data_IF_306584295130
#
_entry.id   IF_306584295130
#
_cell.length_a   1.000
_cell.length_b   1.000
_cell.length_c   1.000
_cell.angle_alpha   90.00
_cell.angle_beta   90.00
_cell.angle_gamma   90.00
#
_symmetry.space_group_name_H-M   'P 1'
#
loop_
_entity.id
_entity.type
_entity.pdbx_description
1 polymer ?
2 non-polymer ?
3 water ?
#
# COMPACT_ATOMS: atom_id res chain seq x y z
N UNK A 15 22.31 41.44 2.09
CA UNK A 15 21.97 41.36 3.50
C UNK A 15 23.00 40.55 4.28
N UNK A 16 23.36 41.00 5.49
CA UNK A 16 24.30 40.30 6.37
C UNK A 16 23.60 39.19 7.15
N UNK A 17 24.22 38.01 7.24
CA UNK A 17 23.70 36.85 7.97
C UNK A 17 23.73 37.10 9.48
N UNK A 18 22.62 36.77 10.19
CA UNK A 18 22.60 36.84 11.66
C UNK A 18 23.05 35.48 12.15
N UNK A 19 24.22 35.42 12.79
CA UNK A 19 24.82 34.16 13.22
C UNK A 19 24.24 33.70 14.55
N UNK A 20 22.98 33.22 14.50
CA UNK A 20 22.21 32.71 15.64
C UNK A 20 21.49 31.41 15.24
N UNK A 21 21.09 30.60 16.24
CA UNK A 21 20.44 29.31 15.97
C UNK A 21 19.10 29.16 16.65
N UNK A 22 18.11 28.63 15.92
CA UNK A 22 16.79 28.35 16.45
C UNK A 22 16.85 27.16 17.43
N UNK A 23 16.02 27.22 18.46
CA UNK A 23 15.92 26.18 19.47
C UNK A 23 14.60 25.47 19.38
N UNK A 24 14.61 24.11 19.47
CA UNK A 24 13.39 23.32 19.43
C UNK A 24 13.57 22.09 20.31
N UNK A 25 12.48 21.60 20.91
CA UNK A 25 12.48 20.36 21.67
C UNK A 25 12.32 19.25 20.62
N UNK A 26 13.37 18.46 20.41
CA UNK A 26 13.37 17.47 19.33
C UNK A 26 12.86 16.10 19.73
N UNK A 27 12.01 15.52 18.88
CA UNK A 27 11.50 14.17 19.07
C UNK A 27 12.72 13.24 18.96
N UNK A 28 12.82 12.30 19.88
CA UNK A 28 13.96 11.40 19.98
C UNK A 28 13.46 9.97 20.19
N UNK A 29 14.19 8.92 19.73
CA UNK A 29 13.70 7.54 19.92
C UNK A 29 13.57 7.15 21.39
N UNK A 30 14.24 7.87 22.32
CA UNK A 30 14.11 7.56 23.76
C UNK A 30 12.70 7.85 24.29
N UNK A 31 11.86 8.61 23.52
CA UNK A 31 10.51 8.95 23.96
C UNK A 31 9.51 7.85 23.59
N UNK A 32 9.99 6.75 22.98
CA UNK A 32 9.16 5.62 22.56
C UNK A 32 9.69 4.31 23.09
N UNK A 33 8.94 3.72 24.02
CA UNK A 33 9.25 2.45 24.64
C UNK A 33 9.03 1.33 23.59
N UNK A 34 10.07 0.53 23.30
CA UNK A 34 10.01 -0.59 22.35
C UNK A 34 9.22 -1.74 22.99
N UNK A 35 8.09 -2.16 22.36
CA UNK A 35 7.30 -3.28 22.90
C UNK A 35 7.57 -4.62 22.19
N UNK A 36 7.51 -4.63 20.85
CA UNK A 36 7.73 -5.83 20.05
C UNK A 36 7.99 -5.49 18.58
N UNK A 37 8.54 -6.47 17.85
CA UNK A 37 8.78 -6.33 16.41
C UNK A 37 7.46 -6.72 15.75
N UNK A 38 7.02 -5.93 14.77
CA UNK A 38 5.80 -6.21 14.03
C UNK A 38 6.12 -6.91 12.71
N UNK A 39 7.26 -6.58 12.13
CA UNK A 39 7.70 -7.18 10.87
C UNK A 39 8.76 -6.35 10.16
N UNK A 40 8.84 -6.54 8.85
CA UNK A 40 9.84 -5.90 8.02
C UNK A 40 9.18 -5.09 6.91
N UNK A 41 9.50 -3.81 6.87
CA UNK A 41 9.05 -2.91 5.81
C UNK A 41 10.03 -2.98 4.64
N UNK A 42 9.86 -2.07 3.66
CA UNK A 42 10.74 -2.03 2.48
C UNK A 42 12.21 -1.83 2.79
N UNK A 43 12.56 -0.96 3.78
CA UNK A 43 13.99 -0.71 4.09
C UNK A 43 14.44 -0.98 5.54
N UNK A 44 13.54 -1.46 6.39
CA UNK A 44 13.91 -1.74 7.77
C UNK A 44 12.79 -2.38 8.55
N UNK A 45 13.08 -2.72 9.81
CA UNK A 45 12.14 -3.33 10.74
C UNK A 45 11.06 -2.34 11.19
N UNK A 46 9.87 -2.88 11.51
CA UNK A 46 8.79 -2.06 12.05
C UNK A 46 8.50 -2.61 13.45
N UNK A 47 8.46 -1.73 14.45
CA UNK A 47 8.21 -2.10 15.85
C UNK A 47 6.93 -1.48 16.37
N UNK A 48 6.32 -2.14 17.36
CA UNK A 48 5.21 -1.56 18.11
C UNK A 48 5.90 -0.83 19.27
N UNK A 49 5.62 0.46 19.42
CA UNK A 49 6.20 1.31 20.48
C UNK A 49 5.09 2.03 21.23
N UNK A 50 5.39 2.54 22.43
CA UNK A 50 4.46 3.28 23.26
C UNK A 50 5.12 4.61 23.65
N UNK A 51 4.42 5.72 23.37
CA UNK A 51 4.90 7.05 23.71
C UNK A 51 5.01 7.20 25.23
N UNK A 52 6.17 7.69 25.69
CA UNK A 52 6.52 7.88 27.09
C UNK A 52 6.08 9.23 27.65
N UNK A 53 6.41 10.31 26.93
CA UNK A 53 6.17 11.68 27.40
C UNK A 53 5.26 12.49 26.49
N UNK A 54 5.00 13.75 26.88
CA UNK A 54 4.20 14.69 26.11
C UNK A 54 2.72 14.43 26.15
N UNK A 55 1.96 15.17 25.32
CA UNK A 55 0.50 15.11 25.25
C UNK A 55 -0.05 13.75 24.83
N UNK A 56 0.70 13.04 23.97
CA UNK A 56 0.30 11.72 23.49
C UNK A 56 0.91 10.57 24.31
N UNK A 57 1.30 10.83 25.58
CA UNK A 57 1.85 9.77 26.44
C UNK A 57 0.87 8.58 26.53
N UNK A 58 1.42 7.34 26.49
CA UNK A 58 0.71 6.05 26.54
C UNK A 58 0.12 5.60 25.19
N UNK A 59 0.20 6.44 24.14
CA UNK A 59 -0.31 6.07 22.82
C UNK A 59 0.59 5.04 22.15
N UNK A 60 -0.01 4.06 21.48
CA UNK A 60 0.70 3.06 20.71
C UNK A 60 0.92 3.55 19.27
N UNK A 61 2.12 3.28 18.72
CA UNK A 61 2.45 3.64 17.35
C UNK A 61 3.28 2.53 16.73
N UNK A 62 3.39 2.54 15.41
CA UNK A 62 4.29 1.66 14.67
C UNK A 62 5.53 2.55 14.41
N UNK A 63 6.71 2.04 14.70
CA UNK A 63 7.95 2.77 14.43
C UNK A 63 8.75 2.02 13.35
N UNK A 64 9.04 2.69 12.23
CA UNK A 64 9.87 2.08 11.18
C UNK A 64 11.28 2.67 11.34
N UNK A 65 12.33 1.82 11.39
CA UNK A 65 13.71 2.25 11.60
C UNK A 65 14.59 1.91 10.41
N UNK A 66 15.31 2.91 9.87
CA UNK A 66 16.32 2.69 8.83
C UNK A 66 17.68 2.76 9.49
N UNK A 67 18.41 1.63 9.50
CA UNK A 67 19.74 1.52 10.12
C UNK A 67 20.83 1.88 9.10
N UNK A 68 22.01 2.27 9.63
CA UNK A 68 23.21 2.70 8.88
C UNK A 68 22.83 3.47 7.60
N UNK A 69 21.96 4.49 7.80
CA UNK A 69 21.40 5.37 6.76
C UNK A 69 22.46 6.15 5.97
N UNK A 70 23.62 6.44 6.58
CA UNK A 70 24.69 7.20 5.94
C UNK A 70 25.27 6.46 4.72
N UNK A 71 25.52 5.14 4.84
CA UNK A 71 26.04 4.35 3.73
C UNK A 71 24.93 3.88 2.76
N UNK A 72 23.71 3.65 3.28
CA UNK A 72 22.59 3.18 2.46
C UNK A 72 21.90 4.37 1.76
N UNK A 73 22.57 4.95 0.74
CA UNK A 73 22.13 6.13 -0.01
C UNK A 73 20.75 5.93 -0.68
N UNK A 74 20.54 4.82 -1.41
CA UNK A 74 19.26 4.56 -2.09
C UNK A 74 18.09 4.38 -1.10
N UNK A 75 18.28 3.64 -0.01
CA UNK A 75 17.22 3.46 0.98
C UNK A 75 16.95 4.77 1.75
N UNK A 76 17.97 5.65 1.87
CA UNK A 76 17.83 6.93 2.57
C UNK A 76 17.01 7.94 1.73
N UNK A 77 17.29 8.07 0.43
CA UNK A 77 16.57 8.98 -0.48
C UNK A 77 15.07 8.61 -0.52
N UNK A 78 14.80 7.30 -0.53
CA UNK A 78 13.44 6.77 -0.56
C UNK A 78 12.72 6.86 0.77
N UNK A 79 13.47 6.84 1.90
CA UNK A 79 12.84 7.02 3.21
C UNK A 79 12.35 8.49 3.30
N UNK A 80 13.14 9.41 2.75
CA UNK A 80 12.82 10.86 2.70
C UNK A 80 11.59 11.09 1.81
N UNK A 81 11.52 10.41 0.64
CA UNK A 81 10.35 10.51 -0.25
C UNK A 81 9.11 9.95 0.46
N UNK A 82 9.26 8.82 1.17
CA UNK A 82 8.17 8.20 1.89
C UNK A 82 7.65 9.19 2.95
N UNK A 83 8.59 9.83 3.68
CA UNK A 83 8.21 10.82 4.66
C UNK A 83 7.43 11.96 3.96
N UNK A 84 7.95 12.47 2.82
CA UNK A 84 7.33 13.58 2.08
C UNK A 84 5.94 13.22 1.60
N UNK A 85 5.77 11.98 1.12
CA UNK A 85 4.47 11.49 0.65
C UNK A 85 3.48 11.48 1.83
N UNK A 86 3.89 10.88 2.97
CA UNK A 86 3.01 10.77 4.14
C UNK A 86 2.62 12.11 4.75
N UNK A 87 3.50 13.12 4.68
CA UNK A 87 3.21 14.47 5.18
C UNK A 87 2.18 15.16 4.25
N UNK A 88 2.27 14.93 2.94
CA UNK A 88 1.37 15.53 1.95
C UNK A 88 -0.04 14.91 1.97
N UNK A 89 -0.11 13.58 2.10
CA UNK A 89 -1.38 12.84 2.03
C UNK A 89 -2.29 13.04 3.26
N UNK A 90 -3.60 13.11 3.02
CA UNK A 90 -4.64 13.14 4.06
C UNK A 90 -5.82 12.35 3.48
N UNK A 91 -5.86 11.05 3.81
CA UNK A 91 -6.89 10.18 3.22
C UNK A 91 -7.27 9.10 4.22
N UNK A 92 -8.57 8.68 4.24
CA UNK A 92 -8.98 7.66 5.22
C UNK A 92 -8.27 6.32 5.09
N UNK A 93 -7.77 6.00 3.88
CA UNK A 93 -7.18 4.67 3.66
C UNK A 93 -5.68 4.70 3.42
N UNK A 94 -5.03 5.76 3.89
CA UNK A 94 -3.58 5.90 3.82
C UNK A 94 -3.09 6.17 5.23
N UNK A 95 -2.09 5.41 5.68
CA UNK A 95 -1.53 5.55 7.03
C UNK A 95 -1.11 7.01 7.35
N UNK A 96 -1.31 7.44 8.63
CA UNK A 96 -0.91 8.78 9.05
C UNK A 96 0.49 8.69 9.66
N UNK A 97 1.34 9.67 9.34
CA UNK A 97 2.65 9.82 9.94
C UNK A 97 2.49 10.83 11.08
N UNK A 98 3.01 10.46 12.26
CA UNK A 98 2.93 11.32 13.45
C UNK A 98 4.27 12.00 13.72
N UNK A 99 5.39 11.32 13.48
CA UNK A 99 6.69 11.92 13.68
C UNK A 99 7.66 11.37 12.68
N UNK A 100 8.73 12.12 12.41
CA UNK A 100 9.89 11.67 11.64
C UNK A 100 11.09 12.37 12.26
N UNK A 101 12.14 11.62 12.56
CA UNK A 101 13.35 12.19 13.15
C UNK A 101 14.53 11.30 12.86
N UNK A 102 15.72 11.81 13.14
CA UNK A 102 16.94 11.06 12.90
C UNK A 102 17.96 11.28 13.97
N UNK A 103 18.84 10.29 14.10
CA UNK A 103 20.03 10.32 14.97
C UNK A 103 21.18 10.00 14.01
N UNK A 104 22.43 9.94 14.52
CA UNK A 104 23.58 9.59 13.68
C UNK A 104 23.34 8.16 13.16
N UNK A 105 23.43 8.00 11.85
CA UNK A 105 23.23 6.70 11.21
C UNK A 105 21.85 6.03 11.30
N UNK A 106 20.80 6.71 11.84
CA UNK A 106 19.43 6.12 11.87
C UNK A 106 18.32 7.12 11.52
N UNK A 107 17.30 6.66 10.76
CA UNK A 107 16.10 7.43 10.41
C UNK A 107 14.90 6.72 11.03
N UNK A 108 13.93 7.48 11.55
CA UNK A 108 12.74 6.92 12.20
C UNK A 108 11.47 7.55 11.65
N UNK A 109 10.45 6.73 11.41
CA UNK A 109 9.11 7.17 11.05
C UNK A 109 8.16 6.60 12.11
N UNK A 110 7.34 7.46 12.73
CA UNK A 110 6.35 7.04 13.72
C UNK A 110 5.00 7.16 13.05
N UNK A 111 4.33 6.02 12.87
CA UNK A 111 3.07 5.93 12.13
C UNK A 111 1.94 5.39 13.00
N UNK A 112 0.69 5.45 12.48
CA UNK A 112 -0.43 4.82 13.19
C UNK A 112 -0.09 3.35 13.43
N UNK A 113 -0.53 2.81 14.57
CA UNK A 113 -0.42 1.39 14.84
C UNK A 113 -1.77 0.79 14.38
N UNK A 114 -1.75 -0.10 13.37
CA UNK A 114 -2.99 -0.70 12.86
C UNK A 114 -3.20 -2.02 13.60
N UNK A 115 -4.21 -2.06 14.47
CA UNK A 115 -4.47 -3.18 15.36
C UNK A 115 -4.91 -4.49 14.68
N UNK A 116 -5.35 -4.43 13.44
CA UNK A 116 -5.83 -5.63 12.76
C UNK A 116 -4.82 -6.49 12.03
N UNK A 117 -3.57 -6.07 11.93
CA UNK A 117 -2.55 -6.83 11.20
C UNK A 117 -2.72 -6.66 9.70
N UNK A 118 -1.99 -7.46 8.89
CA UNK A 118 -2.05 -7.25 7.45
C UNK A 118 -3.08 -8.14 6.72
N UNK A 119 -3.40 -7.76 5.49
CA UNK A 119 -4.37 -8.52 4.69
C UNK A 119 -3.80 -9.89 4.30
N UNK A 120 -2.45 -9.98 4.12
CA UNK A 120 -1.83 -11.27 3.78
C UNK A 120 -2.14 -12.34 4.81
N UNK A 121 -2.00 -12.02 6.12
CA UNK A 121 -2.34 -12.95 7.19
C UNK A 121 -3.80 -13.46 7.05
N UNK A 122 -4.77 -12.54 6.86
CA UNK A 122 -6.17 -12.95 6.70
C UNK A 122 -6.32 -13.85 5.46
N UNK A 123 -5.73 -13.44 4.32
CA UNK A 123 -5.81 -14.21 3.07
C UNK A 123 -5.24 -15.61 3.24
N UNK A 124 -4.04 -15.73 3.84
CA UNK A 124 -3.38 -17.01 4.09
C UNK A 124 -4.30 -17.95 4.94
N UNK A 125 -5.02 -17.41 5.91
CA UNK A 125 -5.90 -18.21 6.78
C UNK A 125 -7.17 -18.68 6.07
N UNK A 126 -7.78 -17.80 5.24
CA UNK A 126 -9.01 -18.07 4.50
C UNK A 126 -8.76 -18.84 3.21
N UNK A 127 -7.52 -18.76 2.67
CA UNK A 127 -7.06 -19.31 1.36
C UNK A 127 -7.49 -18.31 0.26
N UNK A 128 -8.79 -18.00 0.19
CA UNK A 128 -9.35 -16.99 -0.73
C UNK A 128 -10.53 -16.33 -0.03
N UNK A 129 -10.86 -15.09 -0.45
CA UNK A 129 -11.97 -14.33 0.11
C UNK A 129 -13.18 -14.50 -0.77
N UNK A 130 -14.38 -14.23 -0.22
CA UNK A 130 -15.62 -14.22 -1.00
C UNK A 130 -15.58 -12.98 -1.91
N UNK A 131 -16.39 -12.98 -2.96
CA UNK A 131 -16.42 -11.82 -3.87
C UNK A 131 -16.88 -10.56 -3.12
N UNK A 132 -17.86 -10.67 -2.19
CA UNK A 132 -18.32 -9.54 -1.35
C UNK A 132 -17.14 -8.90 -0.59
N UNK A 133 -16.28 -9.73 0.04
CA UNK A 133 -15.10 -9.24 0.79
C UNK A 133 -14.08 -8.58 -0.13
N UNK A 134 -13.81 -9.21 -1.28
CA UNK A 134 -12.86 -8.65 -2.27
C UNK A 134 -13.35 -7.28 -2.79
N UNK A 135 -14.64 -7.18 -3.10
CA UNK A 135 -15.25 -5.95 -3.58
C UNK A 135 -15.02 -4.83 -2.55
N UNK A 136 -15.20 -5.14 -1.26
CA UNK A 136 -14.97 -4.16 -0.19
C UNK A 136 -13.50 -3.71 -0.17
N UNK A 137 -12.56 -4.65 -0.06
CA UNK A 137 -11.14 -4.27 0.03
C UNK A 137 -10.65 -3.50 -1.19
N UNK A 138 -11.02 -3.96 -2.38
CA UNK A 138 -10.62 -3.33 -3.60
C UNK A 138 -11.22 -1.94 -3.72
N UNK A 139 -12.47 -1.77 -3.26
CA UNK A 139 -13.11 -0.45 -3.35
C UNK A 139 -12.35 0.58 -2.50
N UNK A 140 -12.01 0.23 -1.25
CA UNK A 140 -11.24 1.16 -0.42
C UNK A 140 -9.85 1.39 -1.05
N UNK A 141 -9.23 0.33 -1.56
CA UNK A 141 -7.93 0.45 -2.20
C UNK A 141 -7.97 1.37 -3.43
N UNK A 142 -9.02 1.28 -4.26
CA UNK A 142 -9.15 2.12 -5.46
C UNK A 142 -9.18 3.62 -5.11
N UNK A 143 -9.87 3.99 -4.00
CA UNK A 143 -9.90 5.39 -3.56
C UNK A 143 -8.51 5.80 -3.09
N UNK A 144 -7.82 4.95 -2.34
CA UNK A 144 -6.45 5.27 -1.88
C UNK A 144 -5.51 5.44 -3.07
N UNK A 145 -5.54 4.50 -4.04
CA UNK A 145 -4.66 4.62 -5.21
C UNK A 145 -4.98 5.86 -6.02
N UNK A 146 -6.26 6.16 -6.21
CA UNK A 146 -6.60 7.37 -6.97
C UNK A 146 -6.12 8.63 -6.28
N UNK A 147 -6.22 8.68 -4.94
CA UNK A 147 -5.74 9.84 -4.18
C UNK A 147 -4.25 10.04 -4.46
N UNK A 148 -3.48 8.97 -4.40
CA UNK A 148 -2.02 9.04 -4.68
C UNK A 148 -1.76 9.51 -6.11
N UNK A 149 -2.50 8.94 -7.06
CA UNK A 149 -2.36 9.31 -8.48
C UNK A 149 -2.64 10.80 -8.69
N UNK A 150 -3.66 11.35 -7.96
CA UNK A 150 -4.03 12.77 -8.02
C UNK A 150 -2.89 13.71 -7.58
N UNK A 151 -1.95 13.18 -6.81
CA UNK A 151 -0.78 13.90 -6.31
C UNK A 151 0.48 13.63 -7.14
N UNK A 152 0.34 12.89 -8.25
CA UNK A 152 1.42 12.55 -9.15
C UNK A 152 2.28 11.39 -8.66
N UNK A 153 1.70 10.53 -7.81
CA UNK A 153 2.44 9.41 -7.26
C UNK A 153 1.99 8.09 -7.89
N UNK A 154 2.96 7.18 -8.10
CA UNK A 154 2.70 5.81 -8.54
C UNK A 154 2.98 5.00 -7.29
N UNK A 155 2.02 4.22 -6.82
CA UNK A 155 2.25 3.45 -5.61
C UNK A 155 3.31 2.33 -5.80
N UNK A 156 3.17 1.55 -6.90
CA UNK A 156 4.11 0.49 -7.34
C UNK A 156 4.21 -0.75 -6.46
N UNK A 157 4.05 -0.64 -5.15
CA UNK A 157 4.30 -1.81 -4.31
C UNK A 157 3.02 -2.46 -3.75
N UNK A 158 2.02 -2.68 -4.61
CA UNK A 158 0.81 -3.33 -4.13
C UNK A 158 1.13 -4.81 -3.90
N UNK A 159 0.76 -5.28 -2.74
CA UNK A 159 0.91 -6.67 -2.26
C UNK A 159 0.10 -6.72 -0.97
N UNK A 160 -0.45 -7.89 -0.59
CA UNK A 160 -1.31 -7.92 0.61
C UNK A 160 -0.56 -7.62 1.93
N UNK A 161 0.79 -7.72 1.96
CA UNK A 161 1.64 -7.38 3.14
C UNK A 161 1.62 -5.87 3.40
N UNK A 162 1.34 -5.06 2.35
CA UNK A 162 1.32 -3.59 2.43
C UNK A 162 -0.08 -3.04 2.68
N UNK A 163 -1.06 -3.92 2.84
CA UNK A 163 -2.42 -3.48 3.15
C UNK A 163 -2.71 -3.92 4.58
N UNK A 164 -2.81 -2.93 5.50
CA UNK A 164 -3.03 -3.20 6.92
C UNK A 164 -4.49 -2.94 7.30
N UNK A 165 -4.97 -3.56 8.38
CA UNK A 165 -6.36 -3.37 8.81
C UNK A 165 -6.38 -2.64 10.14
N UNK A 166 -7.28 -1.66 10.29
CA UNK A 166 -7.41 -0.98 11.58
C UNK A 166 -8.33 -1.78 12.51
N UNK A 167 -8.61 -1.24 13.70
CA UNK A 167 -9.44 -1.91 14.69
C UNK A 167 -10.87 -2.22 14.18
N UNK A 168 -11.38 -1.39 13.24
CA UNK A 168 -12.71 -1.53 12.63
C UNK A 168 -12.73 -2.48 11.43
N UNK A 169 -11.57 -2.74 10.81
CA UNK A 169 -11.52 -3.62 9.65
C UNK A 169 -11.34 -2.88 8.33
N UNK A 170 -11.22 -1.55 8.40
CA UNK A 170 -10.97 -0.72 7.20
C UNK A 170 -9.47 -0.83 6.88
N UNK A 171 -9.12 -0.61 5.60
CA UNK A 171 -7.74 -0.77 5.16
C UNK A 171 -6.91 0.50 5.31
N UNK A 172 -5.57 0.31 5.30
CA UNK A 172 -4.62 1.41 5.19
C UNK A 172 -3.43 0.94 4.38
N UNK A 173 -2.99 1.74 3.40
CA UNK A 173 -1.73 1.50 2.68
C UNK A 173 -0.67 2.06 3.62
N UNK A 174 0.42 1.32 3.85
CA UNK A 174 1.37 1.78 4.89
C UNK A 174 2.83 1.98 4.50
N UNK A 175 3.26 1.44 3.35
CA UNK A 175 4.70 1.52 3.01
C UNK A 175 4.88 2.16 1.65
N UNK A 176 5.59 3.29 1.60
CA UNK A 176 5.79 4.04 0.37
C UNK A 176 7.25 4.09 -0.11
N UNK A 177 8.09 3.25 0.48
CA UNK A 177 9.52 3.23 0.13
C UNK A 177 9.81 2.97 -1.34
N UNK A 178 8.98 2.15 -1.99
CA UNK A 178 9.20 1.81 -3.41
C UNK A 178 8.32 2.60 -4.38
N UNK A 179 7.58 3.59 -3.86
CA UNK A 179 6.69 4.43 -4.68
C UNK A 179 7.49 5.42 -5.53
N UNK A 180 6.80 6.19 -6.36
CA UNK A 180 7.47 7.16 -7.22
C UNK A 180 6.68 8.43 -7.22
N UNK A 181 7.35 9.57 -7.05
CA UNK A 181 6.72 10.90 -6.99
C UNK A 181 6.93 11.61 -8.31
N UNK A 182 6.19 12.72 -8.53
CA UNK A 182 6.34 13.64 -9.67
C UNK A 182 6.16 13.00 -11.04
N UNK A 183 5.18 12.11 -11.17
CA UNK A 183 4.87 11.49 -12.45
C UNK A 183 3.59 12.12 -12.97
N UNK A 184 3.74 13.06 -13.92
CA UNK A 184 2.64 13.81 -14.55
C UNK A 184 2.99 14.12 -16.00
N UNK A 185 2.00 14.59 -16.79
CA UNK A 185 2.11 14.94 -18.21
C UNK A 185 2.67 13.77 -19.05
N UNK A 186 3.88 13.91 -19.61
CA UNK A 186 4.51 12.87 -20.43
C UNK A 186 5.60 12.06 -19.71
N UNK A 187 5.88 12.38 -18.42
CA UNK A 187 6.90 11.72 -17.60
C UNK A 187 6.60 10.25 -17.31
N UNK A 188 7.67 9.44 -17.27
CA UNK A 188 7.60 8.00 -16.97
C UNK A 188 8.67 7.65 -15.94
N UNK A 189 8.44 6.56 -15.16
CA UNK A 189 9.39 6.01 -14.19
C UNK A 189 10.05 4.81 -14.88
N UNK A 190 11.31 4.49 -14.54
CA UNK A 190 12.01 3.39 -15.21
C UNK A 190 12.59 2.33 -14.31
N UNK A 191 12.42 2.47 -12.98
CA UNK A 191 12.96 1.54 -11.99
C UNK A 191 12.27 0.20 -12.04
N UNK A 192 12.94 -0.80 -11.51
CA UNK A 192 12.41 -2.16 -11.43
C UNK A 192 12.51 -2.55 -9.94
N UNK A 193 11.47 -2.17 -9.19
CA UNK A 193 11.33 -2.39 -7.74
C UNK A 193 9.94 -2.94 -7.44
N UNK A 194 9.84 -3.77 -6.41
CA UNK A 194 8.56 -4.34 -5.98
C UNK A 194 8.55 -5.83 -6.08
N UNK A 195 7.41 -6.44 -5.79
CA UNK A 195 7.27 -7.88 -5.84
C UNK A 195 6.93 -8.20 -7.27
N UNK A 196 7.73 -9.06 -7.90
CA UNK A 196 7.64 -9.36 -9.34
C UNK A 196 6.23 -9.75 -9.76
N UNK A 197 5.58 -10.68 -9.04
CA UNK A 197 4.25 -11.18 -9.42
C UNK A 197 3.19 -10.11 -9.62
N UNK A 198 3.35 -8.94 -8.96
CA UNK A 198 2.36 -7.85 -9.07
C UNK A 198 2.73 -6.82 -10.14
N UNK A 199 3.89 -6.97 -10.77
CA UNK A 199 4.38 -5.97 -11.73
C UNK A 199 3.66 -5.95 -13.05
N UNK A 200 3.37 -4.74 -13.55
CA UNK A 200 2.79 -4.58 -14.89
C UNK A 200 3.83 -5.01 -15.97
N UNK A 201 3.39 -5.41 -17.17
CA UNK A 201 4.35 -5.75 -18.22
C UNK A 201 5.30 -4.62 -18.55
N UNK A 202 4.83 -3.35 -18.56
CA UNK A 202 5.70 -2.19 -18.86
C UNK A 202 6.80 -1.96 -17.78
N UNK A 203 6.55 -2.42 -16.55
CA UNK A 203 7.56 -2.37 -15.47
C UNK A 203 8.59 -3.49 -15.77
N UNK A 204 8.10 -4.71 -16.07
CA UNK A 204 8.97 -5.84 -16.37
C UNK A 204 9.89 -5.60 -17.60
N UNK A 205 9.33 -5.07 -18.73
CA UNK A 205 10.14 -4.87 -19.94
C UNK A 205 10.95 -3.57 -19.96
N UNK A 206 10.85 -2.74 -18.87
CA UNK A 206 11.61 -1.51 -18.62
C UNK A 206 11.36 -0.38 -19.61
N UNK A 207 10.20 -0.41 -20.29
CA UNK A 207 9.84 0.57 -21.31
C UNK A 207 9.26 1.88 -20.73
N UNK A 208 9.13 1.97 -19.41
CA UNK A 208 8.58 3.15 -18.76
C UNK A 208 7.17 2.89 -18.25
N UNK A 209 6.87 3.38 -17.04
CA UNK A 209 5.55 3.19 -16.43
C UNK A 209 5.04 4.46 -15.80
N UNK A 210 3.71 4.53 -15.69
CA UNK A 210 3.01 5.66 -15.08
C UNK A 210 2.03 5.07 -14.07
N UNK A 211 1.10 5.92 -13.61
CA UNK A 211 0.06 5.50 -12.67
C UNK A 211 -0.74 4.27 -13.15
N UNK A 212 -0.91 4.11 -14.48
CA UNK A 212 -1.66 2.97 -15.02
C UNK A 212 -1.06 1.60 -14.66
N UNK A 213 0.25 1.54 -14.27
CA UNK A 213 0.91 0.30 -13.78
C UNK A 213 0.21 -0.17 -12.50
N UNK A 214 -0.25 0.76 -11.65
CA UNK A 214 -0.96 0.38 -10.42
C UNK A 214 -2.25 -0.37 -10.69
N UNK A 215 -2.92 -0.10 -11.83
CA UNK A 215 -4.20 -0.77 -12.11
C UNK A 215 -3.98 -2.22 -12.53
N UNK A 216 -2.85 -2.51 -13.20
CA UNK A 216 -2.46 -3.90 -13.49
C UNK A 216 -2.24 -4.61 -12.12
N UNK A 217 -1.44 -4.00 -11.22
CA UNK A 217 -1.19 -4.59 -9.88
C UNK A 217 -2.48 -4.84 -9.08
N UNK A 218 -3.43 -3.91 -9.21
CA UNK A 218 -4.77 -3.99 -8.59
C UNK A 218 -5.50 -5.25 -9.10
N UNK A 219 -5.40 -5.52 -10.41
CA UNK A 219 -5.96 -6.75 -10.99
C UNK A 219 -5.29 -8.00 -10.44
N UNK A 220 -3.95 -7.97 -10.25
CA UNK A 220 -3.22 -9.15 -9.73
C UNK A 220 -3.71 -9.43 -8.33
N UNK A 221 -3.80 -8.38 -7.50
CA UNK A 221 -4.27 -8.49 -6.14
C UNK A 221 -5.71 -9.00 -6.11
N UNK A 222 -6.56 -8.48 -6.99
CA UNK A 222 -7.96 -8.96 -7.10
C UNK A 222 -7.97 -10.50 -7.40
N UNK A 223 -7.19 -10.94 -8.41
CA UNK A 223 -7.12 -12.35 -8.79
C UNK A 223 -6.65 -13.22 -7.63
N UNK A 224 -5.58 -12.78 -6.96
CA UNK A 224 -5.03 -13.51 -5.82
C UNK A 224 -6.05 -13.64 -4.67
N UNK A 225 -6.75 -12.54 -4.35
CA UNK A 225 -7.75 -12.60 -3.27
C UNK A 225 -8.95 -13.49 -3.60
N UNK A 226 -9.39 -13.50 -4.87
CA UNK A 226 -10.52 -14.32 -5.31
C UNK A 226 -10.18 -15.81 -5.46
N UNK A 227 -8.93 -16.14 -5.81
CA UNK A 227 -8.56 -17.53 -6.15
C UNK A 227 -7.54 -18.20 -5.22
N UNK A 228 -6.84 -17.42 -4.42
CA UNK A 228 -5.78 -17.93 -3.56
C UNK A 228 -4.48 -18.18 -4.32
N UNK A 229 -4.41 -17.79 -5.61
CA UNK A 229 -3.18 -18.00 -6.39
C UNK A 229 -2.87 -16.80 -7.24
N UNK A 230 -1.62 -16.72 -7.71
CA UNK A 230 -1.22 -15.62 -8.56
C UNK A 230 -1.47 -15.96 -10.04
N UNK A 231 -1.89 -14.97 -10.85
CA UNK A 231 -2.24 -15.26 -12.25
C UNK A 231 -1.05 -15.54 -13.15
N UNK A 232 0.08 -14.82 -12.91
CA UNK A 232 1.27 -14.95 -13.76
C UNK A 232 2.43 -15.29 -12.89
N UNK A 233 2.84 -16.55 -12.93
CA UNK A 233 3.92 -17.01 -12.07
C UNK A 233 4.55 -18.27 -12.63
N UNK A 234 5.88 -18.30 -12.59
CA UNK A 234 6.68 -19.40 -13.08
C UNK A 234 7.44 -20.10 -11.97
N UNK A 235 8.43 -20.92 -12.36
CA UNK A 235 9.26 -21.71 -11.43
C UNK A 235 10.25 -20.85 -10.62
N UNK A 236 10.59 -19.66 -11.16
CA UNK A 236 11.51 -18.71 -10.54
C UNK A 236 11.15 -17.29 -11.01
N UNK A 237 11.76 -16.23 -10.42
CA UNK A 237 11.37 -14.86 -10.76
C UNK A 237 11.58 -14.51 -12.25
N UNK A 238 12.61 -15.10 -12.89
CA UNK A 238 12.87 -14.84 -14.31
C UNK A 238 11.76 -15.44 -15.18
N UNK A 239 11.24 -16.65 -14.84
CA UNK A 239 10.14 -17.23 -15.62
C UNK A 239 8.84 -16.44 -15.38
N UNK A 240 8.62 -16.01 -14.12
CA UNK A 240 7.48 -15.17 -13.77
C UNK A 240 7.51 -13.91 -14.65
N UNK A 241 8.68 -13.27 -14.79
CA UNK A 241 8.80 -12.08 -15.65
C UNK A 241 8.33 -12.35 -17.09
N UNK A 242 8.81 -13.42 -17.71
CA UNK A 242 8.37 -13.74 -19.09
C UNK A 242 6.88 -14.09 -19.14
N UNK A 243 6.35 -14.73 -18.07
CA UNK A 243 4.91 -15.03 -18.07
C UNK A 243 4.03 -13.77 -17.99
N UNK A 244 4.50 -12.73 -17.28
CA UNK A 244 3.78 -11.46 -17.23
C UNK A 244 3.75 -10.87 -18.65
N UNK A 245 4.87 -10.97 -19.37
CA UNK A 245 4.97 -10.41 -20.72
C UNK A 245 4.11 -11.14 -21.72
N UNK A 246 3.89 -12.43 -21.53
CA UNK A 246 3.01 -13.15 -22.46
C UNK A 246 1.54 -12.89 -22.06
N UNK A 247 1.27 -12.70 -20.74
CA UNK A 247 -0.05 -12.43 -20.16
C UNK A 247 -1.15 -13.41 -20.65
N UNK A 248 -0.81 -14.72 -20.70
CA UNK A 248 -1.78 -15.77 -21.09
C UNK A 248 -2.51 -16.19 -19.80
N UNK A 249 -3.71 -15.66 -19.58
CA UNK A 249 -4.43 -15.84 -18.33
C UNK A 249 -5.36 -17.03 -18.40
N UNK A 250 -5.23 -17.92 -17.42
CA UNK A 250 -6.12 -19.06 -17.26
C UNK A 250 -7.20 -18.63 -16.29
N UNK A 251 -8.44 -18.46 -16.79
CA UNK A 251 -9.52 -17.93 -15.94
C UNK A 251 -10.24 -19.01 -15.12
N UNK A 252 -10.14 -19.02 -13.77
CA UNK A 252 -10.90 -20.01 -12.97
C UNK A 252 -12.41 -19.82 -13.15
N UNK A 253 -13.14 -20.95 -13.30
CA UNK A 253 -14.57 -20.96 -13.66
C UNK A 253 -15.54 -20.73 -12.49
N UNK A 254 -15.03 -20.42 -11.31
CA UNK A 254 -15.91 -20.07 -10.19
C UNK A 254 -16.02 -18.54 -10.10
N UNK A 255 -15.28 -17.82 -10.91
CA UNK A 255 -15.33 -16.35 -10.89
C UNK A 255 -16.59 -15.88 -11.60
N UNK A 256 -17.26 -14.86 -11.03
CA UNK A 256 -18.48 -14.31 -11.62
C UNK A 256 -18.19 -13.62 -12.95
N UNK A 257 -19.21 -13.41 -13.82
CA UNK A 257 -18.98 -12.66 -15.06
C UNK A 257 -18.47 -11.24 -14.77
N UNK A 258 -18.93 -10.61 -13.66
CA UNK A 258 -18.47 -9.25 -13.29
C UNK A 258 -16.98 -9.26 -12.97
N UNK A 259 -16.53 -10.26 -12.18
CA UNK A 259 -15.10 -10.41 -11.84
C UNK A 259 -14.29 -10.69 -13.08
N UNK A 260 -14.76 -11.60 -13.95
CA UNK A 260 -14.03 -11.93 -15.18
C UNK A 260 -13.89 -10.70 -16.09
N UNK A 261 -14.94 -9.87 -16.20
CA UNK A 261 -14.92 -8.64 -17.03
C UNK A 261 -13.87 -7.67 -16.45
N UNK A 262 -13.91 -7.42 -15.15
CA UNK A 262 -12.96 -6.50 -14.54
C UNK A 262 -11.51 -6.96 -14.72
N UNK A 263 -11.24 -8.23 -14.44
CA UNK A 263 -9.91 -8.78 -14.64
C UNK A 263 -9.43 -8.66 -16.09
N UNK A 264 -10.29 -8.98 -17.07
CA UNK A 264 -9.86 -8.88 -18.47
C UNK A 264 -9.60 -7.41 -18.87
N UNK A 265 -10.34 -6.46 -18.26
CA UNK A 265 -10.20 -5.04 -18.56
C UNK A 265 -8.98 -4.42 -17.91
N UNK A 266 -8.52 -5.00 -16.79
CA UNK A 266 -7.31 -4.53 -16.13
C UNK A 266 -6.07 -5.18 -16.73
N UNK A 267 -6.17 -6.44 -17.16
CA UNK A 267 -5.02 -7.13 -17.70
C UNK A 267 -4.78 -6.85 -19.17
N UNK A 268 -4.67 -5.56 -19.51
CA UNK A 268 -4.34 -5.15 -20.88
C UNK A 268 -2.87 -4.85 -20.83
N UNK A 269 -2.06 -5.53 -21.68
CA UNK A 269 -0.61 -5.29 -21.68
C UNK A 269 -0.25 -3.88 -22.09
N UNK A 270 -1.01 -3.29 -23.03
CA UNK A 270 -0.78 -1.90 -23.44
C UNK A 270 -1.39 -1.00 -22.34
N UNK A 271 -0.59 -0.28 -21.51
CA UNK A 271 -1.19 0.54 -20.44
C UNK A 271 -2.20 1.58 -20.91
N UNK A 272 -2.07 2.07 -22.15
CA UNK A 272 -3.00 3.06 -22.72
C UNK A 272 -4.43 2.50 -22.85
N UNK A 273 -4.58 1.15 -22.96
CA UNK A 273 -5.89 0.52 -23.16
C UNK A 273 -6.47 -0.07 -21.88
N UNK A 274 -5.74 0.06 -20.77
CA UNK A 274 -6.11 -0.52 -19.49
C UNK A 274 -7.23 0.25 -18.81
N UNK A 275 -8.13 -0.49 -18.14
CA UNK A 275 -9.18 0.14 -17.34
C UNK A 275 -8.54 1.03 -16.27
N UNK A 276 -8.99 2.28 -16.23
CA UNK A 276 -8.48 3.30 -15.32
C UNK A 276 -7.46 4.22 -15.96
N UNK A 277 -7.00 3.88 -17.19
CA UNK A 277 -6.00 4.68 -17.89
C UNK A 277 -6.64 5.66 -18.89
N UNK A 278 -7.95 5.54 -19.08
CA UNK A 278 -8.72 6.38 -19.98
C UNK A 278 -8.88 7.79 -19.44
N UNK A 279 -9.51 8.71 -20.20
CA UNK A 279 -9.66 10.10 -19.70
C UNK A 279 -10.41 10.24 -18.38
N UNK A 280 -11.36 9.31 -18.08
CA UNK A 280 -12.15 9.36 -16.84
C UNK A 280 -11.44 8.78 -15.62
N UNK A 281 -10.22 8.26 -15.81
CA UNK A 281 -9.35 7.71 -14.78
C UNK A 281 -10.03 6.68 -13.91
N UNK A 282 -10.00 6.90 -12.58
CA UNK A 282 -10.59 5.98 -11.60
C UNK A 282 -12.09 5.76 -11.82
N UNK A 283 -12.80 6.74 -12.43
CA UNK A 283 -14.25 6.58 -12.67
C UNK A 283 -14.54 5.36 -13.56
N UNK A 284 -13.59 4.99 -14.42
CA UNK A 284 -13.71 3.80 -15.29
C UNK A 284 -13.81 2.54 -14.42
N UNK A 285 -13.07 2.54 -13.30
CA UNK A 285 -13.10 1.41 -12.38
C UNK A 285 -14.35 1.49 -11.47
N UNK A 286 -14.61 2.68 -10.89
CA UNK A 286 -15.75 2.88 -9.97
C UNK A 286 -17.09 2.53 -10.61
N UNK A 287 -17.26 2.79 -11.91
CA UNK A 287 -18.51 2.51 -12.59
C UNK A 287 -18.59 1.08 -13.15
N UNK A 288 -17.54 0.24 -12.98
CA UNK A 288 -17.57 -1.14 -13.49
C UNK A 288 -18.67 -1.94 -12.77
N UNK A 289 -19.37 -2.81 -13.51
CA UNK A 289 -20.43 -3.65 -12.93
C UNK A 289 -19.96 -4.43 -11.68
N UNK A 290 -18.68 -4.78 -11.57
CA UNK A 290 -18.19 -5.51 -10.38
C UNK A 290 -18.48 -4.72 -9.10
N UNK A 291 -18.37 -3.38 -9.18
CA UNK A 291 -18.58 -2.49 -8.05
C UNK A 291 -19.96 -1.83 -7.98
N UNK A 292 -20.93 -2.33 -8.76
CA UNK A 292 -22.26 -1.70 -8.82
C UNK A 292 -22.97 -1.54 -7.46
N UNK A 293 -22.68 -2.41 -6.47
CA UNK A 293 -23.38 -2.26 -5.19
C UNK A 293 -22.69 -1.28 -4.23
N UNK A 294 -21.50 -0.74 -4.62
CA UNK A 294 -20.73 0.19 -3.79
C UNK A 294 -21.23 1.64 -3.88
N UNK A 295 -21.53 2.23 -2.69
CA UNK A 295 -21.85 3.64 -2.55
C UNK A 295 -20.48 4.22 -2.21
N UNK A 296 -19.82 4.86 -3.20
CA UNK A 296 -18.45 5.36 -3.02
C UNK A 296 -18.33 6.49 -2.00
N UNK A 297 -19.40 7.28 -1.85
CA UNK A 297 -19.44 8.37 -0.88
C UNK A 297 -19.45 7.81 0.54
N UNK A 298 -20.37 6.86 0.84
CA UNK A 298 -20.45 6.17 2.14
C UNK A 298 -19.14 5.43 2.42
N UNK A 299 -18.55 4.83 1.38
CA UNK A 299 -17.28 4.11 1.54
C UNK A 299 -16.19 5.09 2.01
N UNK A 300 -16.04 6.22 1.30
CA UNK A 300 -15.05 7.24 1.70
C UNK A 300 -15.25 7.72 3.16
N UNK A 301 -16.51 7.86 3.59
CA UNK A 301 -16.87 8.32 4.93
C UNK A 301 -16.67 7.22 5.98
N UNK A 302 -16.17 6.03 5.57
CA UNK A 302 -15.92 4.86 6.41
C UNK A 302 -17.25 4.41 7.04
N UNK A 303 -18.34 4.50 6.24
CA UNK A 303 -19.69 4.17 6.72
C UNK A 303 -20.21 2.82 6.21
N UNK A 304 -19.36 2.08 5.50
CA UNK A 304 -19.63 0.72 5.02
C UNK A 304 -19.00 -0.22 6.03
N UNK A 305 -19.77 -1.19 6.52
CA UNK A 305 -19.26 -2.15 7.49
C UNK A 305 -18.24 -3.10 6.86
N UNK A 306 -16.99 -3.17 7.38
CA UNK A 306 -16.02 -4.12 6.81
C UNK A 306 -16.45 -5.56 7.01
N UNK A 307 -15.87 -6.54 6.28
CA UNK A 307 -16.32 -7.93 6.45
C UNK A 307 -15.73 -8.63 7.66
N UNK A 308 -14.63 -8.12 8.19
CA UNK A 308 -13.89 -8.68 9.30
C UNK A 308 -13.48 -7.58 10.26
N UNK A 309 -13.77 -7.79 11.56
CA UNK A 309 -13.40 -6.84 12.61
C UNK A 309 -12.44 -7.52 13.61
N UNK A 310 -11.16 -7.09 13.67
CA UNK A 310 -10.22 -7.75 14.60
C UNK A 310 -10.40 -7.39 16.07
N UNK A 318 -13.51 -14.91 33.34
CA UNK A 318 -14.67 -15.23 32.51
C UNK A 318 -15.36 -16.55 32.91
N UNK A 319 -14.71 -17.40 33.72
CA UNK A 319 -15.29 -18.70 34.10
C UNK A 319 -16.13 -18.65 35.36
N UNK A 320 -15.65 -17.94 36.37
CA UNK A 320 -16.34 -17.81 37.65
C UNK A 320 -17.82 -17.47 37.50
N UNK A 321 -18.68 -18.18 38.24
CA UNK A 321 -20.11 -17.93 38.22
C UNK A 321 -20.67 -18.19 39.60
N UNK A 322 -21.40 -17.21 40.11
CA UNK A 322 -22.01 -17.21 41.44
C UNK A 322 -23.04 -16.04 41.42
N UNK A 323 -24.24 -16.31 40.88
CA UNK A 323 -25.25 -15.25 40.75
C UNK A 323 -25.90 -14.79 42.06
#
# INVERSE_FOLDING_TARGET
GPNPQTEEVSIKEIAITHHVKEGHEKADPSQFELLKVLGQGSFGKVFLVKKISGSDARQLYAMKVLKKATLKVRDRVRTKMERDILVEVNHPFIVKLHYAFQTEGKLYLILDFLRGGDLFTRLSKEVMFTEEDVKFYLAELALALDHLHSLGIIYRDLKPENILLDEEGHIKLTDFGLSKESIDHEKKAYSFCGTVEYMAPEVVNRRGHTQSADWWSFGVLMFEMLTGTLPFQGKDRKETMTMILKAKLGMPQFLSPEAQSLLRMLFKRNPANRLGAGPDGVEEIKRHSFFSTIDWNKLYRREIHPPFKPATGRPEDTFYFDP
#
